data_IF_808588258285
#
_entry.id   IF_808588258285
#
_cell.length_a   1.000
_cell.length_b   1.000
_cell.length_c   1.000
_cell.angle_alpha   90.00
_cell.angle_beta   90.00
_cell.angle_gamma   90.00
#
_symmetry.space_group_name_H-M   'P 1'
#
loop_
_entity.id
_entity.type
_entity.pdbx_description
1 polymer ?
#
# COMPACT_ATOMS: atom_id res chain seq x y z
N UNK A 1 -32.52 -47.68 3.12
CA UNK A 1 -30.49 -47.74 3.64
C UNK A 1 -30.09 -46.90 1.95
N UNK A 2 -30.02 -47.92 1.14
CA UNK A 2 -29.22 -47.82 -0.07
C UNK A 2 -29.90 -46.73 -1.20
N UNK A 3 -30.76 -45.88 -1.15
CA UNK A 3 -31.31 -44.85 -1.80
C UNK A 3 -31.07 -43.38 -1.22
N UNK A 4 -30.95 -43.24 0.16
CA UNK A 4 -30.44 -42.10 1.08
C UNK A 4 -29.43 -42.17 0.95
N UNK A 5 -28.17 -43.28 0.51
CA UNK A 5 -26.86 -42.80 0.12
C UNK A 5 -26.65 -42.36 -1.23
N UNK A 6 -27.52 -42.87 -1.78
CA UNK A 6 -27.17 -42.47 -3.24
C UNK A 6 -27.97 -41.11 -3.63
N UNK A 7 -28.99 -40.54 -2.89
CA UNK A 7 -29.26 -39.32 -2.97
C UNK A 7 -28.18 -38.33 -2.46
N UNK A 8 -27.87 -38.23 -1.08
CA UNK A 8 -26.43 -38.24 -0.67
C UNK A 8 -25.73 -37.95 -1.35
N UNK A 9 -24.50 -38.81 -2.61
CA UNK A 9 -23.82 -38.81 -3.61
C UNK A 9 -24.24 -37.87 -4.47
N UNK A 10 -25.72 -38.01 -4.77
CA UNK A 10 -26.04 -37.38 -6.09
C UNK A 10 -26.10 -35.91 -5.61
N UNK A 11 -26.30 -35.12 -4.44
CA UNK A 11 -26.40 -33.68 -3.76
C UNK A 11 -24.73 -33.32 -3.75
N UNK A 12 -24.16 -34.06 -3.23
CA UNK A 12 -22.41 -33.88 -2.89
C UNK A 12 -21.70 -33.51 -4.34
N UNK A 13 -22.29 -34.14 -5.83
CA UNK A 13 -21.83 -34.23 -6.79
C UNK A 13 -22.37 -32.69 -7.46
N UNK A 14 -23.43 -32.52 -7.37
CA UNK A 14 -24.27 -31.76 -7.46
C UNK A 14 -23.44 -30.35 -6.61
N UNK A 15 -23.42 -30.59 -5.61
CA UNK A 15 -22.18 -29.32 -4.87
C UNK A 15 -20.95 -29.08 -5.16
N UNK A 16 -20.43 -30.05 -5.54
CA UNK A 16 -19.11 -30.02 -5.88
C UNK A 16 -19.55 -29.34 -7.54
N UNK A 17 -20.34 -28.82 -7.71
CA UNK A 17 -20.47 -28.57 -9.67
C UNK A 17 -20.96 -27.47 -9.41
N UNK A 18 -21.82 -26.91 -8.46
CA UNK A 18 -22.25 -25.41 -8.43
C UNK A 18 -21.63 -24.94 -7.50
N UNK A 19 -20.69 -25.20 -6.48
CA UNK A 19 -19.56 -24.59 -5.81
C UNK A 19 -18.56 -24.51 -7.44
N UNK A 20 -18.74 -23.80 -8.00
CA UNK A 20 -17.50 -23.61 -8.70
C UNK A 20 -16.84 -22.28 -8.48
N UNK A 21 -15.89 -22.24 -7.42
CA UNK A 21 -14.57 -22.11 -6.82
C UNK A 21 -14.63 -21.45 -8.26
N UNK A 22 -15.17 -19.88 -7.96
CA UNK A 22 -14.82 -18.25 -8.54
C UNK A 22 -14.15 -19.02 -9.94
N UNK A 23 -14.82 -18.03 -11.21
CA UNK A 23 -14.32 -18.27 -12.52
C UNK A 23 -12.60 -17.59 -12.96
N UNK A 24 -11.84 -18.11 -11.72
CA UNK A 24 -10.46 -17.60 -11.56
C UNK A 24 -10.01 -18.81 -12.08
N UNK A 25 -9.09 -18.27 -13.73
CA UNK A 25 -8.71 -19.28 -14.47
C UNK A 25 -7.74 -20.24 -13.38
N UNK A 26 -7.92 -21.72 -13.36
CA UNK A 26 -6.53 -22.20 -12.71
C UNK A 26 -5.42 -22.24 -12.75
N UNK A 27 -5.09 -21.64 -13.96
CA UNK A 27 -3.28 -20.75 -14.36
C UNK A 27 -3.31 -19.72 -13.71
N UNK A 28 -4.50 -18.72 -13.25
CA UNK A 28 -4.05 -17.76 -12.77
C UNK A 28 -3.30 -18.29 -10.81
N UNK A 29 -4.85 -19.53 -10.59
CA UNK A 29 -4.34 -19.90 -9.08
C UNK A 29 -3.25 -20.19 -8.96
N UNK A 30 -2.45 -20.54 -10.09
CA UNK A 30 -1.47 -21.85 -9.92
C UNK A 30 0.01 -20.88 -10.62
N UNK A 31 -0.15 -19.53 -11.00
CA UNK A 31 0.77 -18.65 -11.60
C UNK A 31 0.97 -17.47 -10.60
N UNK A 32 -0.17 -17.42 -9.77
CA UNK A 32 -0.38 -16.48 -8.59
C UNK A 32 0.32 -16.61 -7.66
N UNK A 33 1.89 -16.75 -7.64
CA UNK A 33 2.72 -17.49 -6.95
C UNK A 33 4.02 -15.71 -6.20
N UNK A 34 4.08 -15.65 -4.89
CA UNK A 34 4.62 -14.62 -4.70
C UNK A 34 5.95 -15.14 -5.08
N UNK A 35 6.82 -15.91 -5.59
CA UNK A 35 7.75 -16.22 -5.88
C UNK A 35 8.17 -16.62 -7.64
N UNK A 36 7.07 -16.71 -8.00
CA UNK A 36 7.20 -16.60 -9.20
C UNK A 36 5.76 -15.31 -10.05
N UNK A 37 6.41 -14.45 -10.33
CA UNK A 37 5.63 -12.33 -10.15
C UNK A 37 5.36 -13.13 -11.68
N UNK A 38 4.20 -13.16 -12.17
CA UNK A 38 3.99 -12.61 -13.32
C UNK A 38 4.43 -11.24 -13.85
N UNK A 39 5.33 -10.12 -13.10
CA UNK A 39 5.86 -9.58 -13.74
C UNK A 39 6.50 -8.82 -12.54
N UNK A 40 8.14 -8.62 -12.98
CA UNK A 40 8.86 -7.83 -11.59
C UNK A 40 9.79 -7.19 -12.21
N UNK A 41 9.45 -5.83 -11.17
CA UNK A 41 10.41 -4.59 -11.28
C UNK A 41 10.88 -4.21 -10.63
N UNK A 42 12.78 -4.18 -11.27
CA UNK A 42 13.70 -4.03 -10.48
C UNK A 42 13.81 -2.72 -10.72
N UNK A 43 14.48 -1.85 -9.74
CA UNK A 43 15.03 -0.40 -9.31
C UNK A 43 16.69 -0.79 -9.43
N UNK A 44 17.04 -0.24 -10.17
CA UNK A 44 18.97 -0.37 -9.92
C UNK A 44 19.08 0.90 -8.86
N UNK A 45 19.97 1.13 -8.26
CA UNK A 45 20.75 2.13 -7.44
C UNK A 45 20.70 3.59 -8.08
N UNK A 46 21.11 3.17 -9.48
CA UNK A 46 20.51 4.96 -10.61
C UNK A 46 19.78 5.32 -10.37
N UNK A 47 18.45 4.36 -10.50
CA UNK A 47 16.85 4.99 -10.50
C UNK A 47 16.66 5.08 -8.70
N UNK A 48 17.22 4.73 -7.91
CA UNK A 48 16.81 5.16 -6.63
C UNK A 48 17.80 6.73 -5.98
N UNK A 49 18.89 7.03 -6.78
CA UNK A 49 19.64 8.43 -6.84
C UNK A 49 18.53 9.49 -7.26
N UNK A 50 18.18 8.81 -8.74
CA UNK A 50 17.78 9.97 -9.51
C UNK A 50 16.27 9.93 -8.96
N UNK A 51 15.38 9.13 -8.27
CA UNK A 51 14.24 9.49 -7.39
C UNK A 51 14.65 10.22 -6.08
N UNK A 52 15.82 9.79 -5.12
CA UNK A 52 15.99 10.91 -4.31
C UNK A 52 16.13 11.94 -4.67
N UNK A 53 16.63 12.36 -6.28
CA UNK A 53 16.95 14.06 -6.55
C UNK A 53 15.70 14.81 -6.65
N UNK A 54 14.87 14.16 -7.28
CA UNK A 54 13.64 14.67 -7.73
C UNK A 54 12.94 14.81 -6.41
N UNK A 55 13.10 13.65 -5.06
CA UNK A 55 12.39 13.76 -4.11
C UNK A 55 12.41 14.88 -3.26
N UNK A 56 13.69 15.14 -3.28
CA UNK A 56 13.93 16.39 -2.38
C UNK A 56 13.96 17.63 -3.18
N UNK A 57 13.51 17.92 -4.20
CA UNK A 57 12.62 19.04 -4.71
C UNK A 57 11.11 19.00 -4.12
N UNK A 58 10.25 17.48 -4.24
CA UNK A 58 9.57 17.91 -3.49
C UNK A 58 9.23 18.51 -2.12
N UNK A 59 10.68 17.48 -1.04
CA UNK A 59 10.50 17.91 -0.04
C UNK A 59 10.68 19.69 0.17
N UNK A 60 11.85 20.01 -0.32
CA UNK A 60 12.21 21.46 -0.52
C UNK A 60 10.57 22.34 -0.65
N UNK A 61 9.98 21.86 -1.37
CA UNK A 61 8.24 22.89 -1.63
C UNK A 61 7.77 22.87 0.06
N UNK A 62 7.90 21.31 0.49
CA UNK A 62 7.03 21.21 1.33
C UNK A 62 7.29 21.85 3.03
N UNK A 63 8.58 21.84 2.99
CA UNK A 63 9.82 22.82 3.96
C UNK A 63 9.09 24.11 4.17
N UNK A 64 8.78 25.00 3.04
CA UNK A 64 8.37 26.21 2.97
C UNK A 64 6.86 26.37 3.49
N UNK A 65 6.03 25.58 3.70
CA UNK A 65 5.12 25.30 4.30
C UNK A 65 4.91 24.89 5.31
N UNK A 66 5.75 24.38 6.14
CA UNK A 66 6.02 24.59 7.62
C UNK A 66 6.23 26.04 8.42
N UNK A 67 4.88 25.94 9.03
CA UNK A 67 4.90 27.86 9.93
C UNK A 67 5.81 27.02 10.81
N UNK A 68 6.45 28.19 11.27
CA UNK A 68 7.43 28.19 12.25
C UNK A 68 6.96 28.96 13.35
N UNK A 69 6.28 28.30 14.58
CA UNK A 69 5.63 28.87 15.86
C UNK A 69 6.39 30.07 16.35
N UNK A 70 5.60 31.54 16.29
CA UNK A 70 6.82 32.49 17.01
C UNK A 70 6.66 32.00 18.32
N UNK A 71 8.33 32.10 18.59
CA UNK A 71 8.62 31.66 19.91
C UNK A 71 8.64 33.16 20.93
N UNK A 72 7.78 33.04 22.05
CA UNK A 72 7.51 34.06 22.68
C UNK A 72 8.64 33.94 23.98
N UNK A 73 9.76 34.41 24.35
CA UNK A 73 10.56 34.58 25.63
C UNK A 73 9.92 35.88 26.44
N UNK A 74 9.49 35.34 27.83
CA UNK A 74 9.36 36.42 29.01
C UNK A 74 10.52 36.70 29.22
N UNK A 75 10.99 38.29 28.75
CA UNK A 75 11.94 38.67 29.40
C UNK A 75 11.41 39.82 29.81
N UNK A 76 11.86 40.30 31.39
CA UNK A 76 11.61 40.39 32.36
C UNK A 76 10.91 42.43 31.84
N UNK A 77 11.34 42.94 30.99
CA UNK A 77 11.62 44.15 30.80
C UNK A 77 10.31 44.39 29.90
N UNK A 78 9.41 43.71 29.53
CA UNK A 78 7.64 43.72 29.01
C UNK A 78 8.29 43.12 27.46
N UNK A 79 7.07 42.36 27.05
CA UNK A 79 6.89 41.46 25.88
C UNK A 79 7.53 42.27 24.57
N UNK A 80 8.64 41.84 24.00
CA UNK A 80 8.90 42.14 22.78
C UNK A 80 8.56 40.83 21.75
N UNK A 81 8.03 41.43 20.83
CA UNK A 81 7.82 40.60 19.70
C UNK A 81 8.73 40.75 18.64
N UNK A 82 9.43 39.86 18.58
CA UNK A 82 10.77 39.63 17.17
C UNK A 82 9.93 38.93 16.12
N UNK A 83 9.37 39.38 15.09
CA UNK A 83 9.33 38.61 14.09
C UNK A 83 11.16 38.31 13.62
N UNK A 84 11.08 36.50 13.08
CA UNK A 84 12.32 36.52 12.42
C UNK A 84 12.53 37.08 11.54
N UNK A 85 13.49 37.26 10.53
CA UNK A 85 13.73 38.20 9.57
C UNK A 85 14.30 37.33 8.91
N UNK A 86 13.69 36.43 7.79
CA UNK A 86 14.83 35.51 6.99
C UNK A 86 15.93 36.37 6.38
#
# INVERSE_FOLDING_TARGET
MLHTTAISLLLSIVYARISGEENVSALLLTNTNAHNPGIYMRLMPTGLAYLREIGMKVVNDEILRIQLPTITEVIEAGQVLFPVTS
#
